data_IF_375562900401
#
_entry.id   IF_375562900401
#
_cell.length_a   1.000
_cell.length_b   1.000
_cell.length_c   1.000
_cell.angle_alpha   90.00
_cell.angle_beta   90.00
_cell.angle_gamma   90.00
#
_symmetry.space_group_name_H-M   'P 1'
#
loop_
_entity.id
_entity.type
_entity.pdbx_description
1 polymer ?
#
# COMPACT_ATOMS: atom_id res chain seq x y z
N UNK A 1 13.21 -18.55 19.33
CA UNK A 1 13.78 -18.66 18.18
C UNK A 1 12.62 -17.63 16.97
N UNK A 2 11.82 -18.64 16.80
CA UNK A 2 10.70 -17.82 15.69
C UNK A 2 9.87 -16.46 16.16
N UNK A 3 9.40 -16.98 17.54
CA UNK A 3 8.67 -16.10 18.06
C UNK A 3 9.04 -14.54 18.64
N UNK A 4 10.54 -15.15 18.66
CA UNK A 4 11.56 -13.62 19.87
C UNK A 4 11.79 -12.72 18.37
N UNK A 5 11.87 -13.26 17.44
CA UNK A 5 12.14 -13.06 16.07
C UNK A 5 11.15 -12.18 15.42
N UNK A 6 9.89 -12.36 15.67
CA UNK A 6 8.64 -12.04 15.45
C UNK A 6 8.30 -10.62 16.32
N UNK A 7 8.26 -10.89 17.45
CA UNK A 7 8.27 -10.22 18.45
C UNK A 7 9.25 -8.84 18.55
N UNK A 8 10.57 -9.18 17.98
CA UNK A 8 11.48 -8.32 18.25
C UNK A 8 11.17 -7.39 16.70
N UNK A 9 11.06 -7.71 15.29
CA UNK A 9 10.27 -7.29 14.14
C UNK A 9 9.33 -6.39 14.56
N UNK A 10 8.54 -6.84 15.21
CA UNK A 10 7.07 -6.11 15.24
C UNK A 10 7.33 -4.88 16.15
N UNK A 11 8.35 -4.69 16.88
CA UNK A 11 9.10 -3.65 18.03
C UNK A 11 9.95 -2.59 17.23
N UNK A 12 10.38 -3.31 16.24
CA UNK A 12 11.44 -2.40 15.49
C UNK A 12 11.64 -2.39 14.04
N UNK A 13 10.36 -2.83 13.02
CA UNK A 13 10.43 -2.87 12.07
C UNK A 13 10.50 -1.52 11.27
N UNK A 14 10.00 -0.81 11.77
CA UNK A 14 10.70 0.54 11.16
C UNK A 14 11.55 1.17 11.21
N UNK A 15 12.23 0.92 12.05
CA UNK A 15 14.03 1.33 12.33
C UNK A 15 14.49 0.33 11.21
N UNK A 16 14.51 -1.04 11.22
CA UNK A 16 15.12 -2.42 10.34
C UNK A 16 14.98 -1.72 9.08
N UNK A 17 13.78 -1.15 8.71
CA UNK A 17 13.45 -0.58 7.21
C UNK A 17 14.62 0.44 6.73
N UNK A 18 14.03 1.40 7.97
CA UNK A 18 14.99 2.64 7.74
C UNK A 18 16.56 2.21 7.81
N UNK A 19 16.87 1.15 8.46
CA UNK A 19 18.33 0.97 7.89
C UNK A 19 19.24 -0.05 7.08
N UNK A 20 17.64 -0.74 6.25
CA UNK A 20 17.74 -1.80 4.82
C UNK A 20 18.76 -0.93 3.58
N UNK A 21 19.20 -1.85 3.70
CA UNK A 21 20.03 -1.56 2.16
C UNK A 21 19.38 -0.19 0.66
N UNK A 22 20.34 0.27 0.82
CA UNK A 22 19.94 1.71 -0.06
C UNK A 22 19.20 1.06 -1.32
N UNK A 23 19.92 0.10 -2.03
CA UNK A 23 18.77 -0.52 -3.14
C UNK A 23 17.22 -0.81 -2.76
N UNK A 24 16.78 -1.20 -1.25
CA UNK A 24 15.22 -1.23 -0.80
C UNK A 24 14.71 -0.30 -0.46
N UNK A 25 15.38 0.57 -0.14
CA UNK A 25 14.98 2.39 0.11
C UNK A 25 14.85 3.00 -0.93
N UNK A 26 15.64 3.02 -1.87
CA UNK A 26 15.17 3.25 -2.93
C UNK A 26 13.84 3.05 -4.17
N UNK A 27 14.26 1.04 -4.13
CA UNK A 27 12.67 0.48 -4.81
C UNK A 27 11.56 0.89 -3.90
N UNK A 28 11.70 1.18 -2.50
CA UNK A 28 10.93 1.87 -1.67
C UNK A 28 9.95 3.20 -1.85
N UNK A 29 11.16 3.99 -1.99
CA UNK A 29 10.50 5.43 -2.22
C UNK A 29 10.08 5.87 -3.61
N UNK A 30 11.04 4.98 -4.66
CA UNK A 30 10.14 5.15 -6.16
C UNK A 30 8.50 4.30 -7.04
N UNK A 31 8.54 3.10 -5.20
CA UNK A 31 7.21 2.69 -5.06
C UNK A 31 5.94 3.32 -4.60
N UNK A 32 6.80 4.26 -3.46
CA UNK A 32 5.77 5.38 -2.66
C UNK A 32 5.72 6.64 -3.65
N UNK A 33 6.08 6.99 -4.19
CA UNK A 33 5.85 8.23 -5.42
C UNK A 33 4.85 7.92 -6.51
N UNK A 34 4.38 8.92 -6.31
CA UNK A 34 3.50 9.30 -7.43
C UNK A 34 4.02 9.36 -9.17
N UNK A 35 4.99 8.78 -9.21
CA UNK A 35 6.17 8.76 -10.51
C UNK A 35 5.49 8.38 -11.54
N UNK A 36 4.76 7.48 -11.60
CA UNK A 36 4.30 6.48 -13.07
C UNK A 36 2.64 7.18 -13.01
N UNK A 37 2.43 7.24 -14.86
CA UNK A 37 1.58 7.29 -15.27
C UNK A 37 -0.32 6.47 -14.64
N UNK A 38 0.28 5.49 -14.14
CA UNK A 38 -0.93 4.83 -13.52
C UNK A 38 -1.38 5.17 -12.38
N UNK A 39 -0.49 6.01 -11.58
CA UNK A 39 -1.09 6.11 -10.01
C UNK A 39 -1.91 7.73 -10.68
N UNK A 40 -1.29 8.21 -11.67
CA UNK A 40 -1.90 9.33 -11.53
C UNK A 40 -3.25 8.74 -12.44
N UNK A 41 -3.20 8.03 -13.34
CA UNK A 41 -5.04 7.31 -13.50
C UNK A 41 -6.09 7.05 -12.90
N UNK A 42 -5.43 5.64 -11.26
CA UNK A 42 -6.05 5.22 -10.58
C UNK A 42 -6.50 6.27 -9.37
N UNK A 43 -6.09 7.68 -9.57
CA UNK A 43 -6.32 9.02 -8.54
C UNK A 43 -7.54 9.46 -9.77
N UNK A 44 -7.63 9.63 -10.92
CA UNK A 44 -8.42 10.74 -11.48
C UNK A 44 -9.95 9.33 -11.84
N UNK A 45 -9.74 8.41 -11.74
CA UNK A 45 -10.61 7.09 -11.98
C UNK A 45 -12.00 7.27 -10.65
N UNK A 46 -11.54 7.59 -9.30
CA UNK A 46 -12.86 7.87 -8.38
C UNK A 46 -13.27 8.91 -8.83
N UNK A 47 -13.07 9.68 -9.55
CA UNK A 47 -13.27 11.25 -9.47
C UNK A 47 -14.33 11.33 -10.60
N UNK A 48 -13.57 10.57 -11.81
CA UNK A 48 -14.42 10.22 -12.68
C UNK A 48 -15.98 9.51 -12.50
N UNK A 49 -15.79 8.73 -11.99
CA UNK A 49 -17.16 8.17 -11.52
C UNK A 49 -17.85 8.69 -10.27
N UNK A 50 -17.24 9.35 -9.67
CA UNK A 50 -18.28 10.44 -8.92
C UNK A 50 -18.75 11.50 -9.99
N UNK A 51 -18.11 11.90 -10.64
CA UNK A 51 -18.71 13.07 -11.49
C UNK A 51 -19.93 12.26 -12.36
N UNK A 52 -19.63 11.28 -13.18
CA UNK A 52 -20.22 10.55 -13.64
C UNK A 52 -21.80 10.12 -12.83
N UNK A 53 -21.75 9.82 -11.70
CA UNK A 53 -22.95 9.21 -10.77
C UNK A 53 -23.38 10.55 -10.33
N UNK A 54 -22.95 11.97 -9.95
CA UNK A 54 -23.93 12.73 -9.77
C UNK A 54 -24.98 13.52 -10.08
N UNK A 55 -25.03 13.13 -11.28
CA UNK A 55 -26.57 13.53 -11.67
C UNK A 55 -27.61 12.43 -11.47
N UNK A 56 -26.82 11.38 -11.39
CA UNK A 56 -27.98 9.97 -11.39
C UNK A 56 -28.87 9.98 -10.05
N UNK A 57 -30.21 9.73 -9.81
CA UNK A 57 -30.92 10.05 -8.76
C UNK A 57 -30.92 8.41 -8.08
N UNK A 58 -30.29 7.67 -7.25
CA UNK A 58 -30.50 6.41 -7.21
C UNK A 58 -31.62 6.22 -6.43
N UNK A 59 -32.20 7.15 -5.73
CA UNK A 59 -33.36 7.53 -4.37
C UNK A 59 -34.09 8.95 -4.11
N UNK A 60 -35.23 9.02 -4.42
CA UNK A 60 -35.34 9.96 -4.20
C UNK A 60 -35.29 11.06 -3.43
N UNK A 61 -34.63 10.77 -1.59
CA UNK A 61 -34.09 11.48 -1.00
C UNK A 61 -32.53 11.83 -0.84
N UNK A 62 -32.31 13.13 -1.40
CA UNK A 62 -31.08 13.94 -1.65
C UNK A 62 -29.69 12.72 -0.75
N UNK A 63 -29.93 13.27 0.51
CA UNK A 63 -29.37 12.29 1.75
C UNK A 63 -28.65 11.30 1.02
N UNK A 64 -30.01 9.78 1.50
CA UNK A 64 -29.54 8.79 0.85
C UNK A 64 -28.51 8.82 -0.37
N UNK A 65 -29.39 9.59 -1.36
CA UNK A 65 -28.10 9.25 -2.47
C UNK A 65 -27.05 9.98 -2.44
N UNK A 66 -26.78 10.85 -1.44
CA UNK A 66 -25.31 11.62 -1.44
C UNK A 66 -24.24 10.07 -0.40
N UNK A 67 -24.80 9.72 0.69
CA UNK A 67 -24.31 8.25 1.18
C UNK A 67 -24.34 7.25 0.54
N UNK A 68 -24.90 6.46 -0.61
CA UNK A 68 -24.45 5.72 -1.70
C UNK A 68 -23.65 6.26 -2.51
N UNK A 69 -23.52 7.27 -3.05
CA UNK A 69 -22.84 7.79 -3.83
C UNK A 69 -20.91 8.04 -3.13
N UNK A 70 -21.32 8.20 -1.83
CA UNK A 70 -19.83 8.27 -0.79
C UNK A 70 -19.82 7.01 -0.87
N UNK A 71 -20.55 5.75 -0.51
CA UNK A 71 -20.27 4.51 -0.71
C UNK A 71 -19.23 3.96 -1.59
N UNK A 72 -19.84 4.32 -2.85
CA UNK A 72 -18.92 4.21 -4.40
C UNK A 72 -17.65 4.71 -4.37
N UNK A 73 -18.11 5.96 -3.90
CA UNK A 73 -16.24 6.17 -4.23
C UNK A 73 -15.24 5.86 -3.18
N UNK A 74 -15.57 5.29 -1.92
CA UNK A 74 -14.80 4.31 -0.91
C UNK A 74 -14.24 2.86 -1.79
N UNK A 75 -15.43 2.33 -2.34
CA UNK A 75 -15.34 1.30 -2.78
C UNK A 75 -14.31 0.89 -4.14
N UNK A 76 -14.79 2.27 -4.93
CA UNK A 76 -13.38 2.63 -6.20
C UNK A 76 -12.20 3.19 -5.36
N UNK A 77 -12.28 3.61 -4.69
CA UNK A 77 -10.47 4.40 -3.87
C UNK A 77 -10.32 2.97 -3.62
N UNK A 78 -10.76 1.73 -2.66
CA UNK A 78 -10.10 1.04 -2.71
C UNK A 78 -9.76 -0.26 -3.80
N UNK A 79 -10.42 -0.25 -4.30
CA UNK A 79 -10.60 -0.80 -6.14
C UNK A 79 -9.10 -0.37 -6.36
N UNK A 80 -8.91 0.40 -6.71
CA UNK A 80 -7.67 1.57 -7.11
C UNK A 80 -6.76 1.42 -6.32
N UNK A 81 -6.70 0.96 -5.57
CA UNK A 81 -5.43 0.88 -4.09
C UNK A 81 -5.07 -0.84 -4.56
N UNK A 82 -5.94 -2.25 -5.18
CA UNK A 82 -5.81 -3.34 -4.68
C UNK A 82 -5.46 -3.24 -6.35
N UNK A 83 -5.34 -2.43 -7.54
CA UNK A 83 -4.80 -2.90 -8.73
C UNK A 83 -4.10 -1.89 -9.29
N UNK A 84 -3.73 -1.02 -8.13
CA UNK A 84 -2.43 -0.35 -8.32
C UNK A 84 -1.41 -1.06 -8.44
N UNK A 85 -0.44 -2.00 -7.85
CA UNK A 85 0.31 -3.07 -7.97
C UNK A 85 0.29 -3.67 -9.66
N UNK A 86 -0.70 -3.83 -10.58
CA UNK A 86 -1.15 -4.40 -11.42
C UNK A 86 -0.62 -3.39 -12.42
N UNK A 87 -1.25 -2.61 -12.45
CA UNK A 87 -0.88 -1.29 -13.26
C UNK A 87 0.03 -0.58 -13.67
N UNK A 88 0.94 0.17 -12.28
CA UNK A 88 1.86 0.91 -12.28
C UNK A 88 3.38 -0.46 -12.46
N UNK A 89 3.04 -1.73 -12.42
CA UNK A 89 4.23 -2.95 -12.71
C UNK A 89 5.52 -2.43 -11.64
N UNK A 90 5.28 -1.67 -10.78
CA UNK A 90 5.99 -1.27 -9.28
C UNK A 90 5.58 -2.70 -8.39
N UNK A 91 6.62 -3.53 -7.65
CA UNK A 91 6.76 -4.07 -6.93
C UNK A 91 6.09 -3.77 -5.65
N UNK A 92 4.88 -4.26 -4.73
CA UNK A 92 4.15 -3.37 -3.76
C UNK A 92 5.33 -3.41 -2.23
N UNK A 93 5.37 -2.34 -1.85
CA UNK A 93 5.88 -1.72 -0.57
C UNK A 93 5.89 -3.07 0.56
N UNK A 94 4.55 -3.66 0.15
CA UNK A 94 3.97 -5.24 1.27
C UNK A 94 5.27 -6.10 0.39
N UNK A 95 5.65 -6.89 -0.93
CA UNK A 95 6.78 -7.59 -1.04
C UNK A 95 8.11 -6.94 -0.72
N UNK A 96 8.10 -5.79 -0.59
CA UNK A 96 9.63 -5.20 -0.37
C UNK A 96 9.65 -5.30 0.99
N UNK A 97 8.81 -5.08 1.48
CA UNK A 97 8.85 -4.62 3.33
C UNK A 97 9.12 -6.69 3.59
N UNK A 98 8.45 -7.82 2.80
CA UNK A 98 8.47 -8.85 2.87
C UNK A 98 9.67 -9.75 2.67
N UNK A 99 10.59 -9.24 2.17
CA UNK A 99 12.15 -9.14 1.41
C UNK A 99 12.84 -8.59 2.16
N UNK A 100 12.83 -7.95 3.30
CA UNK A 100 13.41 -7.09 4.04
C UNK A 100 13.50 -7.82 5.16
N UNK A 101 11.97 -8.17 5.69
CA UNK A 101 11.58 -9.39 6.54
C UNK A 101 12.43 -10.55 6.69
N UNK A 102 12.58 -11.27 5.42
CA UNK A 102 13.00 -12.45 5.19
C UNK A 102 14.92 -12.49 4.92
N UNK A 103 15.07 -10.92 4.47
CA UNK A 103 16.55 -11.40 4.95
C UNK A 103 16.78 -11.11 6.48
N UNK A 104 16.31 -10.21 7.28
CA UNK A 104 16.83 -10.08 8.65
C UNK A 104 16.24 -12.00 9.46
N UNK A 105 15.54 -11.79 8.70
CA UNK A 105 15.04 -13.28 9.25
C UNK A 105 16.15 -14.37 9.13
N UNK A 106 16.62 -14.83 8.15
CA UNK A 106 17.58 -15.79 7.60
C UNK A 106 19.63 -15.07 8.18
N UNK A 107 19.51 -13.76 8.24
CA UNK A 107 20.51 -13.61 9.32
C UNK A 107 20.49 -13.74 10.78
N UNK A 108 19.32 -13.52 11.31
CA UNK A 108 18.95 -13.95 12.34
C UNK A 108 19.22 -15.30 12.61
N UNK A 109 18.72 -16.16 11.80
CA UNK A 109 19.03 -17.46 11.43
C UNK A 109 20.75 -18.03 11.90
N UNK A 110 21.67 -17.53 10.59
CA UNK A 110 23.05 -17.54 10.78
C UNK A 110 23.22 -17.52 11.86
N UNK A 111 23.58 -16.13 12.65
CA UNK A 111 24.26 -14.95 13.56
C UNK A 111 23.95 -15.09 14.91
N UNK A 112 22.29 -15.82 14.85
CA UNK A 112 21.37 -16.22 16.39
C UNK A 112 21.18 -14.68 16.93
N UNK A 113 21.65 -13.66 16.23
CA UNK A 113 21.21 -12.09 16.98
C UNK A 113 20.54 -11.43 15.91
N UNK A 114 20.15 -10.34 16.14
CA UNK A 114 19.76 -9.17 15.19
C UNK A 114 20.57 -8.29 15.70
N UNK A 115 21.36 -7.44 14.95
CA UNK A 115 22.27 -6.35 15.42
C UNK A 115 21.81 -5.12 14.29
N UNK A 116 21.01 -4.54 15.51
CA UNK A 116 20.51 -3.25 14.98
C UNK A 116 20.88 -1.87 14.84
#
# INVERSE_FOLDING_TARGET
>A
MEKEFEDFWTAHSKQLIARAPKRWQEERTHSLGMNTLGDWLLWIVPVGVVVCLMDYKFVASSLVNFLILLVICVVCVVVCQMVRPYVTGKRSVAEIDKEIKQYYYEQYRRDGKIEL
#
